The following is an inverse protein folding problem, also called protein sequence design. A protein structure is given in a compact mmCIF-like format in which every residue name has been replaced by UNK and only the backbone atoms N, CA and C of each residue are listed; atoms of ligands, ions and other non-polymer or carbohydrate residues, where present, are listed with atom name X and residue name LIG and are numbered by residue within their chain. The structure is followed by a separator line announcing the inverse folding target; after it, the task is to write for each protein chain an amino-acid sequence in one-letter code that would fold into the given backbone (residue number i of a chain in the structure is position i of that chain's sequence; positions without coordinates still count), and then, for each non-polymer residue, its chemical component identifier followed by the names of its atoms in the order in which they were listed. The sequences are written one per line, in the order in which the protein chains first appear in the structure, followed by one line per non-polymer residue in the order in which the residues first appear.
data_IF_283933152682
#
_entry.id   IF_283933152682
#
_cell.length_a   1.000
_cell.length_b   1.000
_cell.length_c   1.000
_cell.angle_alpha   90.00
_cell.angle_beta   90.00
_cell.angle_gamma   90.00
#
_symmetry.space_group_name_H-M   'P 1'
#
loop_
_entity.id
_entity.type
_entity.pdbx_description
1 polymer ?
#
# COMPACT_ATOMS: atom_id res chain seq x y z
N UNK A 1 -8.10 -15.90 11.33
CA UNK A 1 -6.79 -15.18 11.38
C UNK A 1 -7.54 -13.76 11.85
N UNK A 2 -6.39 -13.51 12.79
CA UNK A 2 -6.86 -12.04 13.27
C UNK A 2 -7.22 -10.55 12.11
N UNK A 3 -7.27 -9.61 12.16
CA UNK A 3 -7.52 -8.24 10.88
C UNK A 3 -5.89 -8.36 10.73
N UNK A 4 -4.85 -8.12 11.76
CA UNK A 4 -3.77 -7.55 11.86
C UNK A 4 -2.86 -8.24 11.38
N UNK A 5 -3.02 -9.53 11.60
CA UNK A 5 -2.54 -10.83 10.71
C UNK A 5 -2.77 -10.92 9.62
N UNK A 6 -3.91 -10.79 8.80
CA UNK A 6 -4.32 -10.68 7.64
C UNK A 6 -3.80 -9.41 6.77
N UNK A 7 -3.91 -8.64 7.53
CA UNK A 7 -2.84 -6.81 7.18
C UNK A 7 -1.39 -7.42 7.07
N UNK A 8 -1.29 -8.17 7.77
CA UNK A 8 0.81 -8.00 7.90
C UNK A 8 1.17 -9.41 6.73
N UNK A 9 -0.04 -10.59 6.57
CA UNK A 9 0.23 -11.08 5.31
C UNK A 9 -0.32 -10.48 4.27
N UNK A 10 -0.98 -9.87 3.74
CA UNK A 10 -1.09 -9.06 2.58
C UNK A 10 0.33 -8.17 2.30
N UNK A 11 0.92 -7.20 3.53
CA UNK A 11 1.72 -6.40 2.96
C UNK A 11 3.14 -7.51 2.37
N UNK A 12 2.91 -8.31 3.57
CA UNK A 12 4.45 -9.17 2.71
C UNK A 12 4.23 -10.23 1.60
N UNK A 13 2.81 -10.72 1.16
CA UNK A 13 2.63 -11.01 -0.18
C UNK A 13 2.56 -9.95 -0.86
N UNK A 14 2.33 -8.30 -0.91
CA UNK A 14 2.49 -7.18 -2.11
C UNK A 14 3.83 -6.97 -2.43
N UNK A 15 4.87 -6.86 -0.90
CA UNK A 15 6.62 -7.11 -0.71
C UNK A 15 6.66 -8.03 -1.71
N UNK A 16 6.96 -9.53 -1.64
CA UNK A 16 7.07 -10.31 -1.88
C UNK A 16 6.93 -10.33 -3.99
N UNK A 17 5.81 -10.18 -3.97
CA UNK A 17 5.82 -10.05 -5.33
C UNK A 17 6.05 -8.90 -6.36
N UNK A 18 5.82 -7.52 -5.90
CA UNK A 18 6.92 -6.34 -6.00
C UNK A 18 8.62 -7.16 -6.46
N UNK A 19 8.73 -7.56 -5.64
CA UNK A 19 10.66 -8.35 -5.44
C UNK A 19 10.59 -9.13 -6.83
N UNK A 20 9.72 -9.95 -6.88
CA UNK A 20 9.39 -11.07 -7.93
C UNK A 20 9.59 -10.59 -9.20
N UNK A 21 8.57 -9.24 -9.21
CA UNK A 21 8.49 -8.65 -10.93
C UNK A 21 9.46 -7.82 -11.26
N UNK A 22 10.73 -7.30 -10.15
CA UNK A 22 11.45 -6.96 -10.06
C UNK A 22 12.68 -7.75 -11.39
N UNK A 23 12.55 -8.84 -11.47
CA UNK A 23 13.63 -9.70 -12.12
C UNK A 23 13.07 -9.86 -13.62
N UNK A 24 12.01 -9.77 -13.62
CA UNK A 24 10.92 -9.73 -14.91
C UNK A 24 11.44 -8.10 -15.68
N UNK A 25 11.49 -6.82 -15.03
CA UNK A 25 11.88 -5.62 -15.43
C UNK A 25 13.10 -5.26 -16.17
N UNK A 26 13.57 -4.58 -17.04
CA UNK A 26 14.77 -3.70 -17.54
C UNK A 26 14.82 -3.26 -16.53
N UNK A 27 16.83 -3.83 -16.48
CA UNK A 27 17.34 -2.78 -15.18
C UNK A 27 17.21 -1.54 -15.07
N UNK A 28 16.90 -0.68 -16.05
CA UNK A 28 16.69 0.63 -15.97
C UNK A 28 15.74 0.84 -14.83
N UNK A 29 14.89 0.27 -15.03
CA UNK A 29 12.86 0.68 -14.50
C UNK A 29 12.93 -0.22 -12.93
N UNK A 30 14.21 -1.24 -12.70
CA UNK A 30 14.19 -1.38 -11.29
C UNK A 30 14.64 -0.69 -10.46
N UNK A 31 14.92 0.38 -10.74
CA UNK A 31 15.67 1.46 -9.34
C UNK A 31 14.09 2.12 -8.93
N UNK A 32 12.70 2.74 -9.83
CA UNK A 32 11.87 2.96 -9.94
C UNK A 32 10.69 2.18 -9.22
N UNK A 33 10.78 0.58 -9.41
CA UNK A 33 9.89 -0.22 -8.65
C UNK A 33 10.77 -0.72 -6.90
N UNK A 34 11.48 -0.64 -6.44
CA UNK A 34 12.58 -0.52 -5.44
C UNK A 34 12.41 0.40 -4.61
N UNK A 35 12.33 1.81 -5.13
CA UNK A 35 12.48 3.44 -4.61
C UNK A 35 10.56 3.44 -4.30
N UNK A 36 9.87 3.21 -5.14
CA UNK A 36 8.27 2.94 -5.14
C UNK A 36 7.47 1.70 -3.95
N UNK A 37 8.06 0.94 -4.28
CA UNK A 37 8.35 -0.12 -2.71
C UNK A 37 8.90 0.15 -1.74
N UNK A 38 9.85 1.00 -1.69
CA UNK A 38 10.31 1.25 -0.01
C UNK A 38 9.30 2.44 0.48
N UNK A 39 9.33 3.60 -0.41
CA UNK A 39 8.29 4.96 -0.25
C UNK A 39 6.71 4.19 0.12
N UNK A 40 6.11 3.00 -0.22
CA UNK A 40 5.15 2.35 -0.15
C UNK A 40 4.96 1.80 1.40
N UNK A 41 5.73 0.73 1.57
CA UNK A 41 5.89 0.08 2.93
C UNK A 41 6.14 1.15 3.81
N UNK A 42 7.02 2.32 3.95
CA UNK A 42 7.33 2.72 4.84
C UNK A 42 6.27 3.99 5.09
N UNK A 43 5.21 4.46 4.06
CA UNK A 43 3.88 4.70 4.15
C UNK A 43 2.91 4.11 4.80
N UNK A 44 2.50 3.26 4.04
CA UNK A 44 1.72 2.23 4.37
C UNK A 44 1.63 1.61 5.26
N UNK A 45 2.58 1.29 5.58
CA UNK A 45 2.80 0.25 6.71
C UNK A 45 2.28 1.13 8.46
N UNK A 46 2.47 2.16 8.52
CA UNK A 46 1.86 2.66 9.44
C UNK A 46 0.43 3.22 9.37
N UNK A 47 0.12 3.46 8.38
CA UNK A 47 -1.18 4.19 8.16
C UNK A 47 -2.21 3.29 8.27
N UNK A 48 -2.16 1.87 7.95
CA UNK A 48 -2.49 0.83 7.77
C UNK A 48 -2.21 0.30 9.16
N UNK A 49 -1.67 0.12 9.98
CA UNK A 49 -1.61 0.15 11.07
C UNK A 49 -2.46 0.61 12.16
N UNK A 50 -2.14 1.79 12.09
CA UNK A 50 -2.87 3.01 12.61
C UNK A 50 -4.39 2.75 12.27
N UNK A 51 -5.26 2.35 11.14
CA UNK A 51 -6.54 2.24 10.51
C UNK A 51 -7.34 1.28 11.29
N UNK A 52 -6.19 -0.12 11.44
CA UNK A 52 -6.68 -1.33 12.42
C UNK A 52 -6.77 -0.99 13.83
N UNK A 53 -6.36 0.04 14.48
CA UNK A 53 -6.92 0.61 15.59
C UNK A 53 -8.59 1.00 15.83
N UNK A 54 -8.88 1.53 14.50
CA UNK A 54 -9.63 2.24 15.21
C UNK A 54 -11.16 1.55 14.33
N UNK A 55 -10.61 0.39 13.83
CA UNK A 55 -12.32 -0.64 13.38
C UNK A 55 -13.02 -0.46 14.52
N UNK A 56 -14.49 -0.17 13.93
CA UNK A 56 -15.51 -0.21 14.81
C UNK A 56 -15.82 1.06 15.61
N UNK A 57 -14.83 2.13 15.68
CA UNK A 57 -14.96 3.32 16.04
C UNK A 57 -15.77 4.10 15.10
N UNK A 58 -16.55 5.24 15.56
CA UNK A 58 -16.79 6.34 14.83
C UNK A 58 -15.20 7.29 13.83
N UNK A 59 -14.20 7.05 14.44
CA UNK A 59 -13.14 7.70 14.15
C UNK A 59 -12.34 6.88 12.65
N UNK A 60 -13.15 5.51 12.22
CA UNK A 60 -12.82 5.46 11.43
C UNK A 60 -12.50 5.57 10.03
N UNK A 61 -13.76 6.52 9.72
CA UNK A 61 -14.00 7.35 8.53
C UNK A 61 -12.99 8.31 8.19
N UNK A 62 -12.42 9.23 9.40
CA UNK A 62 -11.87 10.29 9.40
C UNK A 62 -10.51 9.86 9.66
N UNK A 63 -9.88 8.82 10.01
CA UNK A 63 -8.73 8.47 9.77
C UNK A 63 -8.36 7.77 8.35
N UNK A 64 -9.24 6.90 7.77
CA UNK A 64 -9.34 6.87 6.46
C UNK A 64 -8.97 7.59 5.21
N UNK A 65 -9.76 8.69 5.81
CA UNK A 65 -9.24 10.17 4.67
C UNK A 65 -8.35 9.92 4.98
N UNK A 66 -7.55 10.84 6.31
CA UNK A 66 -6.73 11.34 6.38
C UNK A 66 -5.60 10.00 5.65
N UNK A 67 -5.62 8.54 5.58
CA UNK A 67 -4.61 7.99 4.96
C UNK A 67 -4.80 8.27 3.37
N UNK A 68 -5.78 8.02 2.82
CA UNK A 68 -6.36 8.89 1.70
C UNK A 68 -5.29 10.02 1.24
N UNK A 69 -5.54 11.16 2.06
CA UNK A 69 -5.17 12.67 1.55
C UNK A 69 -3.30 12.14 1.61
N UNK A 70 -3.00 11.17 2.52
CA UNK A 70 -1.61 11.01 2.80
C UNK A 70 -0.74 10.03 1.22
N UNK A 71 -1.91 9.41 0.78
CA UNK A 71 -1.03 8.72 -0.15
C UNK A 71 -1.39 9.85 -1.32
N UNK A 72 -2.33 10.16 -1.61
CA UNK A 72 -2.34 11.20 -2.96
C UNK A 72 -1.02 12.41 -2.83
N UNK A 73 -0.76 12.74 -1.16
CA UNK A 73 0.66 13.57 -1.00
C UNK A 73 1.77 12.95 -1.45
N UNK A 74 1.81 11.57 -1.03
CA UNK A 74 2.78 10.72 -1.72
C UNK A 74 3.24 10.28 -2.66
N UNK A 75 1.77 10.71 -3.56
CA UNK A 75 2.34 10.17 -5.16
C UNK A 75 2.50 11.65 -5.68
N UNK A 76 2.38 12.90 -5.44
CA UNK A 76 2.70 14.33 -5.80
C UNK A 76 3.89 14.32 -5.19
N UNK A 77 4.22 14.09 -4.02
CA UNK A 77 5.97 14.49 -3.76
C UNK A 77 6.54 13.95 -4.48
N UNK A 78 6.46 12.20 -4.82
CA UNK A 78 7.39 11.24 -5.49
C UNK A 78 7.67 12.22 -7.13
N UNK A 79 6.63 12.75 -7.93
CA UNK A 79 6.05 13.05 -9.14
C UNK A 79 6.36 14.49 -9.07
N UNK A 80 6.71 15.29 -7.99
CA UNK A 80 7.22 16.69 -8.40
C UNK A 80 8.22 16.86 -7.58
N UNK A 81 8.96 15.91 -6.89
CA UNK A 81 10.20 16.00 -6.10
C UNK A 81 10.98 14.66 -6.28
N UNK A 82 10.88 14.12 -5.69
CA UNK A 82 11.95 12.39 -5.53
C UNK A 82 12.42 12.18 -6.68
N UNK A 83 11.02 11.67 -7.90
CA UNK A 83 12.05 11.64 -9.25
C UNK A 83 12.85 12.47 -9.71
N UNK A 84 12.69 13.47 -9.41
CA UNK A 84 13.96 14.77 -9.91
C UNK A 84 15.06 14.81 -8.92
N UNK A 85 14.48 14.76 -7.40
CA UNK A 85 15.79 14.73 -6.73
C UNK A 85 16.74 13.61 -6.65
N UNK A 86 16.62 12.64 -7.04
CA UNK A 86 16.93 11.15 -7.36
C UNK A 86 17.44 10.32 -8.34
N UNK A 87 16.85 11.21 -9.36
CA UNK A 87 17.38 10.54 -10.79
C UNK A 87 16.53 9.37 -11.25
N UNK A 88 15.40 9.20 -10.86
CA UNK A 88 14.61 8.39 -10.77
C UNK A 88 14.10 7.99 -11.82
N UNK A 89 13.48 6.75 -12.59
CA UNK A 89 12.79 6.69 -13.90
C UNK A 89 11.65 7.45 -13.52
N UNK A 90 10.82 8.35 -14.16
CA UNK A 90 9.49 8.75 -13.42
C UNK A 90 8.53 8.00 -14.29
N UNK A 91 8.10 7.41 -14.92
CA UNK A 91 7.06 6.45 -15.60
C UNK A 91 7.35 5.62 -14.30
N UNK A 92 7.98 4.60 -14.51
CA UNK A 92 8.40 3.57 -14.03
C UNK A 92 8.04 3.64 -12.45
N UNK A 93 8.82 4.43 -11.95
CA UNK A 93 8.43 5.01 -10.17
C UNK A 93 6.89 5.01 -10.37
N UNK A 94 6.48 6.06 -11.14
CA UNK A 94 5.00 6.45 -10.59
C UNK A 94 4.17 4.93 -11.08
N UNK A 95 4.11 4.79 -11.77
CA UNK A 95 3.00 3.44 -12.05
C UNK A 95 3.43 2.35 -11.27
N UNK A 96 4.88 1.84 -10.80
CA UNK A 96 4.93 0.79 -9.87
C UNK A 96 4.27 1.62 -8.09
N UNK A 97 4.23 3.33 -8.13
CA UNK A 97 3.95 3.84 -6.30
C UNK A 97 2.59 3.43 -6.51
N UNK A 98 1.63 3.94 -7.76
CA UNK A 98 0.17 3.90 -7.33
C UNK A 98 -0.01 2.46 -7.59
N UNK A 99 0.61 1.82 -8.52
CA UNK A 99 0.25 0.02 -8.15
C UNK A 99 -0.08 -0.24 -6.93
N UNK A 100 1.42 -0.29 -5.84
CA UNK A 100 1.66 -0.81 -5.25
C UNK A 100 0.54 0.06 -3.98
N UNK A 101 0.26 0.93 -3.78
CA UNK A 101 -0.76 1.59 -3.23
C UNK A 101 -2.09 1.05 -3.40
N UNK A 102 -2.57 0.75 -4.48
CA UNK A 102 -3.83 0.48 -4.93
C UNK A 102 -3.79 -1.14 -4.27
N UNK A 103 -2.91 -1.87 -4.50
CA UNK A 103 -2.62 -3.56 -4.13
C UNK A 103 -2.92 -3.24 -2.36
N UNK A 104 -1.90 -2.27 -1.65
CA UNK A 104 -1.65 -2.02 -0.46
C UNK A 104 -3.23 -1.67 0.26
N UNK A 105 -4.51 -1.09 -0.32
CA UNK A 105 -5.48 -0.49 -0.16
C UNK A 105 -6.36 -2.07 -0.24
N UNK A 106 -6.47 -2.44 -0.73
CA UNK A 106 -6.88 -3.74 -1.39
C UNK A 106 -7.11 -4.94 -0.21
N UNK A 107 -5.26 -5.01 0.52
CA UNK A 107 -5.23 -5.43 1.49
C UNK A 107 -6.10 -4.95 2.86
N UNK A 108 -5.97 -3.86 2.85
CA UNK A 108 -6.79 -3.24 3.92
C UNK A 108 -8.38 -3.46 3.82
N UNK A 109 -8.47 -2.97 2.66
CA UNK A 109 -10.40 -3.97 2.67
C UNK A 109 -10.08 -5.07 3.12
N UNK A 110 -9.50 -6.08 2.80
CA UNK A 110 -9.67 -7.67 2.84
C UNK A 110 -8.82 -7.59 4.53
N UNK A 111 -8.35 -6.73 4.99
CA UNK A 111 -8.25 -6.66 6.60
C UNK A 111 -9.82 -6.14 6.94
N UNK A 112 -9.80 -5.54 6.72
CA UNK A 112 -11.17 -4.88 7.50
C UNK A 112 -12.63 -5.51 7.19
N UNK A 113 -12.64 -6.00 5.98
CA UNK A 113 -13.80 -7.04 5.86
C UNK A 113 -14.30 -7.89 6.73
N UNK A 114 -15.29 -7.85 7.89
CA UNK A 114 -15.60 -9.68 8.04
C UNK A 114 -15.61 -10.74 7.11
N UNK A 115 -14.68 -11.44 7.53
CA UNK A 115 -14.83 -12.83 6.78
C UNK A 115 -16.66 -12.91 6.97
N UNK A 116 -17.05 -13.88 5.97
CA UNK A 116 -18.27 -14.00 5.73
C UNK A 116 -18.49 -15.37 5.97
N UNK A 117 -18.23 -15.57 7.47
CA UNK A 117 -19.23 -16.55 8.26
C UNK A 117 -20.54 -16.80 7.57
N UNK A 118 -20.75 -17.75 6.71
CA UNK A 118 -21.81 -18.65 6.21
C UNK A 118 -22.94 -18.14 7.02
N UNK A 119 -24.31 -17.98 6.35
CA UNK A 119 -25.57 -17.91 6.69
C UNK A 119 -25.63 -19.14 7.85
N UNK A 120 -25.65 -18.78 9.07
CA UNK A 120 -25.95 -19.51 10.13
C UNK A 120 -28.08 -20.19 9.90
N UNK A 121 -28.43 -20.99 9.03
CA UNK A 121 -29.47 -21.36 8.92
C UNK A 121 -29.93 -21.90 10.48
N UNK A 122 -30.77 -21.37 11.14
CA UNK A 122 -31.64 -22.13 11.84
C UNK A 122 -32.89 -22.61 11.57
#
# INVERSE_FOLDING_TARGET
MTARGRYVAGLAAVAAAAAALSFVLPPADRRGLWAALGLALVVQGPLGWWLLWAIGTERFLRRWAVGIAARVGLVGLTALVLVRALGLPAEATLFSLVGLLVALLGVEAVAVLPGRSGPEVR
#
